data_IF_646879090266
#
_entry.id   IF_646879090266
#
_cell.length_a   1.000
_cell.length_b   1.000
_cell.length_c   1.000
_cell.angle_alpha   90.00
_cell.angle_beta   90.00
_cell.angle_gamma   90.00
#
_symmetry.space_group_name_H-M   'P 1'
#
loop_
_entity.id
_entity.type
_entity.pdbx_description
1 polymer ?
#
# COMPACT_ATOMS: atom_id res chain seq x y z
N UNK A 1 5.64 44.25 12.72
CA UNK A 1 6.14 43.04 11.58
C UNK A 1 4.62 42.60 12.56
N UNK A 2 3.95 42.28 11.45
CA UNK A 2 2.47 41.34 11.86
C UNK A 2 2.63 39.75 11.41
N UNK A 3 2.68 38.91 12.65
CA UNK A 3 2.52 37.58 12.45
C UNK A 3 1.19 37.05 11.78
N UNK A 4 1.59 36.95 10.31
CA UNK A 4 0.55 36.00 9.76
C UNK A 4 0.33 35.29 9.83
N UNK A 5 -0.51 34.38 10.30
CA UNK A 5 -1.15 33.28 10.67
C UNK A 5 -1.74 32.56 9.95
N UNK A 6 -0.88 31.36 10.35
CA UNK A 6 -0.59 30.26 9.63
C UNK A 6 -2.15 29.69 9.24
N UNK A 7 -2.57 29.45 8.21
CA UNK A 7 -4.12 28.97 7.71
C UNK A 7 -3.01 27.51 6.51
N UNK A 8 -3.41 26.55 7.54
CA UNK A 8 -3.06 25.34 6.63
C UNK A 8 -3.74 24.87 5.59
N UNK A 9 -3.44 24.72 4.15
CA UNK A 9 -4.03 24.39 3.09
C UNK A 9 -5.36 23.58 3.53
N UNK A 10 -6.21 24.06 4.18
CA UNK A 10 -7.29 23.44 4.45
C UNK A 10 -8.05 22.43 3.85
N UNK A 11 -7.85 22.44 2.17
CA UNK A 11 -8.25 21.50 1.49
C UNK A 11 -7.58 20.13 1.29
N UNK A 12 -6.33 20.06 1.47
CA UNK A 12 -5.56 19.21 1.11
C UNK A 12 -5.95 18.19 2.27
N UNK A 13 -5.58 18.67 3.48
CA UNK A 13 -5.87 17.48 4.74
C UNK A 13 -7.07 17.07 4.59
N UNK A 14 -8.33 18.45 4.58
CA UNK A 14 -9.90 17.46 4.41
C UNK A 14 -10.11 16.32 3.21
N UNK A 15 -9.27 16.74 2.26
CA UNK A 15 -9.65 15.34 1.20
C UNK A 15 -9.00 13.98 1.71
N UNK A 16 -7.60 13.98 2.47
CA UNK A 16 -7.26 12.91 3.18
C UNK A 16 -7.45 12.41 4.20
N UNK A 17 -8.56 12.99 5.10
CA UNK A 17 -9.50 12.63 6.13
C UNK A 17 -10.77 12.12 5.25
N UNK A 18 -11.40 13.02 4.74
CA UNK A 18 -12.61 12.47 3.80
C UNK A 18 -12.57 11.22 3.11
N UNK A 19 -11.08 10.77 2.33
CA UNK A 19 -11.02 9.49 1.67
C UNK A 19 -10.49 8.54 3.23
N UNK A 20 -10.18 8.38 4.12
CA UNK A 20 -10.11 7.94 5.13
C UNK A 20 -11.15 7.40 5.58
N UNK A 21 -12.17 8.14 6.04
CA UNK A 21 -13.16 8.20 6.40
C UNK A 21 -14.16 7.30 5.61
N UNK A 22 -14.22 7.32 4.54
CA UNK A 22 -14.81 7.19 3.98
C UNK A 22 -14.53 5.63 3.29
N UNK A 23 -13.29 5.30 3.15
CA UNK A 23 -12.94 3.68 3.65
C UNK A 23 -13.51 3.36 4.30
N UNK A 24 -13.08 3.94 6.02
CA UNK A 24 -13.38 2.99 7.08
C UNK A 24 -14.82 2.73 7.06
N UNK A 25 -15.67 4.26 6.84
CA UNK A 25 -17.42 3.85 6.81
C UNK A 25 -17.78 2.76 5.90
N UNK A 26 -16.83 2.77 4.51
CA UNK A 26 -17.09 1.83 3.37
C UNK A 26 -17.45 -0.05 4.02
N UNK A 27 -16.47 0.25 4.51
CA UNK A 27 -16.21 -1.12 5.10
C UNK A 27 -16.52 -1.60 6.11
N UNK A 28 -17.38 -0.89 7.03
CA UNK A 28 -18.55 -0.90 8.30
C UNK A 28 -19.85 -1.02 7.70
N UNK A 29 -20.15 -0.19 6.55
CA UNK A 29 -21.40 -0.24 6.10
C UNK A 29 -21.74 -1.84 5.43
N UNK A 30 -20.94 -2.15 4.37
CA UNK A 30 -20.41 -3.49 3.54
C UNK A 30 -20.52 -4.38 4.77
N UNK A 31 -19.92 -4.69 5.78
CA UNK A 31 -20.04 -5.90 7.10
C UNK A 31 -21.26 -6.03 7.26
N UNK A 32 -22.34 -5.23 7.27
CA UNK A 32 -23.74 -5.45 7.54
C UNK A 32 -24.78 -6.19 6.32
N UNK A 33 -24.24 -6.41 5.44
CA UNK A 33 -24.78 -6.78 4.45
C UNK A 33 -24.13 -8.31 3.95
N UNK A 34 -23.30 -9.03 4.95
CA UNK A 34 -22.61 -10.28 5.37
C UNK A 34 -23.37 -10.95 6.03
N UNK A 35 -24.17 -10.38 6.68
CA UNK A 35 -24.73 -11.37 7.78
C UNK A 35 -25.79 -12.60 6.92
N UNK A 36 -25.54 -14.09 7.25
CA UNK A 36 -26.18 -14.85 6.17
C UNK A 36 -27.87 -15.47 6.76
N UNK A 37 -28.58 -14.54 7.30
CA UNK A 37 -29.72 -14.88 7.41
C UNK A 37 -30.09 -13.93 6.46
N UNK A 38 -30.05 -12.70 5.95
CA UNK A 38 -30.12 -11.69 5.01
C UNK A 38 -29.77 -12.56 3.55
N UNK A 39 -29.69 -13.68 3.11
CA UNK A 39 -29.25 -13.98 1.71
C UNK A 39 -30.30 -15.38 1.54
N UNK A 40 -31.18 -14.30 0.69
CA UNK A 40 -32.12 -15.17 -0.03
C UNK A 40 -31.94 -15.24 -1.37
N UNK A 41 -32.16 -16.21 -2.17
CA UNK A 41 -31.76 -16.05 -3.62
C UNK A 41 -32.28 -14.47 -4.61
N UNK A 42 -33.31 -14.06 -3.83
CA UNK A 42 -33.61 -12.82 -4.30
C UNK A 42 -32.60 -11.78 -4.02
N UNK A 43 -31.42 -11.67 -2.80
CA UNK A 43 -31.13 -10.62 -3.11
C UNK A 43 -29.83 -10.51 -2.78
N UNK A 44 -29.03 -11.73 -3.92
CA UNK A 44 -28.29 -12.02 -4.73
C UNK A 44 -27.59 -10.39 -5.37
N UNK A 45 -28.72 -10.54 -6.50
CA UNK A 45 -28.57 -9.06 -7.62
C UNK A 45 -28.35 -7.86 -7.04
N UNK A 46 -29.63 -7.79 -5.66
CA UNK A 46 -28.85 -6.21 -5.08
C UNK A 46 -28.05 -6.17 -4.43
N UNK A 47 -27.01 -6.99 -4.16
CA UNK A 47 -25.80 -6.90 -2.89
C UNK A 47 -24.55 -7.19 -4.48
N UNK A 48 -25.17 -7.52 -5.27
CA UNK A 48 -23.85 -7.49 -6.68
C UNK A 48 -23.82 -6.09 -6.77
N UNK A 49 -24.77 -5.59 -6.59
CA UNK A 49 -25.39 -3.58 -7.42
C UNK A 49 -24.38 -3.11 -6.33
N UNK A 50 -24.70 -3.20 -5.03
CA UNK A 50 -23.47 -2.70 -3.82
C UNK A 50 -22.58 -2.86 -3.45
N UNK A 51 -21.80 -4.41 -4.10
CA UNK A 51 -20.20 -4.87 -4.88
C UNK A 51 -20.02 -3.92 -5.10
N UNK A 52 -19.87 -3.47 -6.77
CA UNK A 52 -19.90 -2.88 -7.35
C UNK A 52 -20.11 -1.00 -6.91
N UNK A 53 -20.95 -0.63 -5.93
CA UNK A 53 -21.24 0.20 -5.58
C UNK A 53 -19.65 0.84 -4.94
N UNK A 54 -19.44 -0.73 -3.80
CA UNK A 54 -18.21 -0.32 -3.04
C UNK A 54 -16.76 0.18 -4.08
N UNK A 55 -16.37 -0.64 -4.69
CA UNK A 55 -14.80 -0.57 -5.31
C UNK A 55 -15.37 0.48 -6.41
N UNK A 56 -16.26 1.59 -6.76
CA UNK A 56 -16.22 2.60 -7.48
C UNK A 56 -16.13 3.81 -5.92
N UNK A 57 -16.42 3.77 -4.99
CA UNK A 57 -16.46 4.40 -3.64
C UNK A 57 -14.81 4.25 -3.34
N UNK A 58 -14.53 2.94 -3.61
CA UNK A 58 -13.26 2.86 -2.90
C UNK A 58 -12.32 3.29 -3.92
N UNK A 59 -12.11 2.84 -5.35
CA UNK A 59 -11.75 3.90 -6.05
C UNK A 59 -11.53 5.54 -6.06
N UNK A 60 -12.68 6.18 -6.07
CA UNK A 60 -12.50 7.46 -5.44
C UNK A 60 -12.31 7.96 -4.31
N UNK A 61 -12.20 7.21 -3.33
CA UNK A 61 -11.28 7.32 -1.97
C UNK A 61 -10.24 7.46 -2.13
N UNK A 62 -9.51 6.85 -2.73
CA UNK A 62 -8.02 6.72 -3.28
C UNK A 62 -7.64 7.84 -4.32
N UNK A 63 -8.62 8.10 -5.02
CA UNK A 63 -7.89 9.23 -6.01
C UNK A 63 -8.01 10.66 -5.22
N UNK A 64 -8.97 10.65 -4.40
CA UNK A 64 -9.47 11.98 -2.73
C UNK A 64 -8.01 11.92 -2.05
N UNK A 65 -7.09 10.83 -1.36
CA UNK A 65 -6.21 11.09 -0.92
C UNK A 65 -5.17 11.11 -1.60
N UNK A 66 -4.91 10.31 -2.43
CA UNK A 66 -3.91 11.03 -3.66
C UNK A 66 -4.00 12.61 -4.03
N UNK A 67 -4.66 12.84 -4.82
CA UNK A 67 -5.00 14.41 -4.92
C UNK A 67 -4.80 15.29 -3.62
N UNK A 68 -5.19 14.47 -2.14
CA UNK A 68 -4.99 15.55 -1.49
C UNK A 68 -3.56 15.28 -0.65
N UNK A 69 -2.53 14.42 -0.85
CA UNK A 69 -1.55 14.21 -0.72
C UNK A 69 -0.67 15.36 -2.00
N UNK A 70 -0.89 15.05 -2.88
CA UNK A 70 -0.45 16.32 -3.70
C UNK A 70 -0.24 18.03 -3.56
N UNK A 71 -1.09 18.01 -2.82
CA UNK A 71 -1.46 19.64 -2.49
C UNK A 71 -1.30 19.79 -1.48
N UNK A 72 -1.43 18.77 -0.34
CA UNK A 72 -0.80 18.86 1.00
C UNK A 72 1.15 19.08 0.76
N UNK A 73 1.45 18.60 0.46
CA UNK A 73 3.05 18.11 -0.35
C UNK A 73 3.61 19.27 -0.85
N UNK A 74 2.66 19.78 -1.88
CA UNK A 74 3.27 20.81 -2.41
C UNK A 74 3.21 22.34 -1.67
N UNK A 75 2.09 22.49 -0.90
CA UNK A 75 1.47 23.64 -0.06
C UNK A 75 2.84 23.39 1.09
N UNK A 76 3.26 22.48 1.48
CA UNK A 76 4.53 22.39 2.44
C UNK A 76 6.04 22.47 1.97
N UNK A 77 6.09 23.00 1.14
CA UNK A 77 7.45 22.91 -0.17
C UNK A 77 7.19 24.38 -0.51
N UNK A 78 6.20 25.07 -0.51
CA UNK A 78 5.87 26.93 -0.77
C UNK A 78 6.41 27.48 0.37
N UNK A 79 5.78 26.92 1.21
CA UNK A 79 5.87 27.50 2.97
C UNK A 79 7.33 27.32 3.48
N UNK A 80 7.99 26.36 3.11
CA UNK A 80 9.88 26.18 3.57
C UNK A 80 10.06 26.23 4.86
N UNK A 81 8.83 25.48 5.74
CA UNK A 81 8.78 25.31 6.85
C UNK A 81 9.97 24.33 7.86
N UNK A 82 10.75 24.86 9.11
CA UNK A 82 11.51 23.58 9.40
C UNK A 82 11.13 22.67 10.23
N UNK A 83 9.87 22.48 10.21
CA UNK A 83 9.00 21.20 10.14
C UNK A 83 9.27 19.85 10.19
N UNK A 84 8.99 18.78 10.80
CA UNK A 84 9.44 17.49 10.36
C UNK A 84 9.02 16.74 8.82
N UNK A 85 7.20 17.52 8.96
CA UNK A 85 6.74 17.17 7.67
C UNK A 85 7.29 17.82 6.06
N UNK A 86 7.81 19.11 6.91
CA UNK A 86 8.36 20.09 5.45
C UNK A 86 9.53 19.00 5.06
N UNK A 87 10.33 18.87 5.95
CA UNK A 87 11.31 18.16 5.26
C UNK A 87 11.91 16.91 4.77
N UNK A 88 10.29 15.72 4.86
CA UNK A 88 9.66 14.74 3.96
C UNK A 88 9.53 15.48 2.42
N UNK A 89 8.95 16.35 3.12
CA UNK A 89 8.28 17.41 1.82
C UNK A 89 9.80 17.58 0.57
N UNK A 90 10.47 18.00 1.05
CA UNK A 90 11.39 18.90 0.01
C UNK A 90 12.59 17.93 0.29
N UNK A 91 12.59 16.56 0.57
CA UNK A 91 13.53 15.80 0.35
C UNK A 91 12.86 14.75 -0.98
N UNK A 92 11.69 14.70 -0.95
CA UNK A 92 11.09 13.73 -1.64
C UNK A 92 10.15 14.42 -3.16
N UNK A 93 10.71 15.85 -3.27
CA UNK A 93 9.65 16.58 -4.22
C UNK A 93 10.66 16.60 -5.06
N UNK A 94 12.18 16.10 -5.25
CA UNK A 94 12.84 16.26 -6.24
C UNK A 94 12.55 14.90 -7.16
N UNK A 95 12.97 15.53 -8.63
CA UNK A 95 12.54 14.61 -9.93
C UNK A 95 13.39 13.21 -9.89
N UNK A 96 14.43 12.94 -8.79
CA UNK A 96 15.03 11.97 -8.98
C UNK A 96 14.49 11.22 -7.84
N UNK A 97 14.11 11.74 -6.39
CA UNK A 97 13.58 10.92 -5.59
C UNK A 97 11.65 10.56 -5.72
N UNK A 98 11.23 11.28 -6.66
CA UNK A 98 10.08 11.09 -7.32
C UNK A 98 9.79 9.82 -8.33
N UNK A 99 11.25 9.58 -9.07
CA UNK A 99 11.11 8.41 -9.61
C UNK A 99 11.41 7.35 -9.02
N UNK A 100 12.35 7.37 -8.56
CA UNK A 100 12.81 6.06 -6.92
C UNK A 100 11.44 6.40 -6.13
N UNK A 101 10.54 6.75 -5.60
CA UNK A 101 9.11 6.59 -5.11
C UNK A 101 8.47 5.98 -6.55
N UNK A 102 8.29 6.43 -7.29
CA UNK A 102 7.23 5.59 -8.47
C UNK A 102 7.77 4.35 -8.65
N UNK A 103 9.06 4.13 -8.72
CA UNK A 103 9.28 3.02 -9.36
C UNK A 103 9.24 1.57 -7.67
N UNK A 104 9.76 2.02 -6.75
CA UNK A 104 9.68 1.19 -5.53
C UNK A 104 8.14 0.86 -5.84
N UNK A 105 6.94 2.16 -5.79
CA UNK A 105 5.51 2.18 -5.65
C UNK A 105 5.20 0.66 -6.69
N UNK A 106 5.78 0.65 -7.73
CA UNK A 106 5.19 0.01 -8.75
C UNK A 106 5.30 -1.57 -8.59
N UNK A 107 7.24 -1.73 -8.12
CA UNK A 107 7.88 -2.84 -8.20
C UNK A 107 7.42 -3.58 -6.61
N UNK A 108 6.91 -2.77 -5.91
CA UNK A 108 6.66 -3.54 -4.09
C UNK A 108 5.11 -3.99 -4.47
N UNK A 109 4.59 -3.03 -5.29
CA UNK A 109 2.68 -3.09 -5.46
C UNK A 109 2.78 -4.24 -6.36
N UNK A 110 3.21 -4.91 -7.55
CA UNK A 110 3.22 -6.01 -7.97
C UNK A 110 4.04 -7.19 -6.78
N UNK A 111 4.95 -6.98 -6.61
CA UNK A 111 5.60 -8.21 -5.78
C UNK A 111 4.40 -8.57 -4.54
N UNK A 112 3.68 -7.19 -3.80
CA UNK A 112 3.10 -7.69 -2.63
C UNK A 112 1.44 -8.26 -3.59
N UNK A 113 1.41 -7.91 -4.45
CA UNK A 113 0.01 -8.45 -5.17
C UNK A 113 0.28 -10.32 -5.45
N UNK A 114 1.51 -10.73 -5.77
CA UNK A 114 1.95 -12.03 -5.66
C UNK A 114 1.67 -12.72 -4.46
N UNK A 115 2.31 -11.71 -3.19
CA UNK A 115 2.35 -12.60 -1.81
C UNK A 115 1.09 -12.88 -1.50
N UNK A 116 0.30 -11.41 -1.50
CA UNK A 116 -1.14 -11.93 -1.25
C UNK A 116 -2.08 -12.55 -1.45
N UNK A 117 -1.79 -13.30 -2.25
CA UNK A 117 -2.73 -13.77 -3.35
C UNK A 117 -3.76 -13.36 -4.17
N UNK A 118 -3.11 -11.45 -4.38
CA UNK A 118 -3.79 -10.94 -5.44
C UNK A 118 -4.00 -11.13 -6.74
N UNK A 119 -2.93 -12.11 -6.85
CA UNK A 119 -2.33 -12.54 -8.39
C UNK A 119 -1.98 -14.27 -8.24
N UNK A 120 -3.04 -14.92 -8.63
CA UNK A 120 -2.85 -16.15 -7.77
C UNK A 120 -2.80 -16.76 -8.86
N UNK A 121 -1.46 -17.52 -9.08
CA UNK A 121 -0.96 -18.72 -10.21
C UNK A 121 -1.28 -20.12 -9.69
N UNK A 122 -1.94 -20.91 -10.38
CA UNK A 122 -2.16 -22.71 -9.87
C UNK A 122 -1.80 -23.68 -11.04
N UNK A 123 -0.67 -23.55 -11.78
CA UNK A 123 -0.22 -24.74 -12.53
C UNK A 123 -1.12 -26.02 -12.25
N UNK A 124 -1.50 -26.29 -11.29
CA UNK A 124 -2.27 -27.97 -10.92
C UNK A 124 -4.03 -28.21 -10.97
N UNK A 125 -4.26 -26.53 -10.85
CA UNK A 125 -5.74 -26.56 -11.46
C UNK A 125 -5.87 -25.86 -12.42
N UNK A 126 -6.83 -26.28 -13.29
CA UNK A 126 -7.19 -25.58 -14.38
C UNK A 126 -8.73 -25.29 -14.58
N UNK A 127 -9.08 -23.97 -14.24
CA UNK A 127 -10.14 -23.29 -14.00
C UNK A 127 -11.01 -23.48 -14.58
N UNK A 128 -10.56 -23.59 -16.20
CA UNK A 128 -12.05 -23.38 -16.85
C UNK A 128 -12.37 -25.67 -16.50
N UNK A 129 -11.96 -26.42 -16.43
CA UNK A 129 -12.27 -27.64 -15.72
C UNK A 129 -12.43 -27.95 -14.37
N UNK A 130 -12.34 -26.82 -13.59
CA UNK A 130 -12.28 -27.42 -12.20
C UNK A 130 -13.25 -26.31 -11.43
N UNK A 131 -13.30 -25.12 -11.96
CA UNK A 131 -14.35 -24.28 -11.57
C UNK A 131 -15.83 -23.73 -12.68
N UNK A 132 -15.54 -24.47 -13.60
CA UNK A 132 -16.46 -24.16 -14.94
C UNK A 132 -16.47 -22.66 -15.02
N UNK A 133 -15.21 -22.17 -15.19
CA UNK A 133 -15.01 -20.68 -15.39
C UNK A 133 -14.58 -20.81 -16.89
N UNK A 134 -15.51 -19.64 -18.07
CA UNK A 134 -15.23 -19.03 -19.33
C UNK A 134 -14.15 -18.25 -19.08
N UNK A 135 -13.19 -18.13 -19.60
CA UNK A 135 -11.69 -18.06 -19.42
C UNK A 135 -11.90 -17.18 -21.06
N UNK A 136 -11.42 -15.83 -21.41
CA UNK A 136 -11.58 -14.64 -20.05
C UNK A 136 -12.91 -14.04 -19.08
N UNK A 137 -12.78 -14.03 -18.24
CA UNK A 137 -14.17 -13.77 -17.25
C UNK A 137 -13.72 -13.02 -15.94
N UNK A 138 -15.10 -12.12 -15.54
CA UNK A 138 -14.78 -11.63 -14.74
C UNK A 138 -16.16 -11.89 -13.50
N UNK A 139 -15.84 -12.20 -12.23
CA UNK A 139 -16.97 -12.61 -11.34
C UNK A 139 -16.87 -12.19 -10.06
N UNK A 140 -18.27 -11.32 -9.89
CA UNK A 140 -18.02 -10.52 -8.43
C UNK A 140 -18.36 -11.80 -7.16
N UNK A 141 -17.74 -12.15 -6.42
CA UNK A 141 -18.41 -12.42 -4.90
C UNK A 141 -18.84 -11.81 -3.83
N UNK A 142 -20.52 -11.48 -4.01
CA UNK A 142 -20.67 -10.37 -2.95
C UNK A 142 -20.64 -10.52 -1.69
N UNK A 143 -20.30 -11.75 -1.40
CA UNK A 143 -20.34 -12.50 0.32
C UNK A 143 -19.37 -13.25 0.67
N UNK A 144 -19.40 -13.95 1.77
CA UNK A 144 -19.33 -15.17 2.61
C UNK A 144 -18.20 -15.28 2.77
N UNK A 145 -17.13 -14.34 3.15
CA UNK A 145 -16.18 -14.52 3.94
C UNK A 145 -15.80 -13.13 5.32
N UNK A 146 -15.02 -13.44 5.59
CA UNK A 146 -15.01 -12.52 6.92
C UNK A 146 -15.06 -10.89 6.75
N UNK A 147 -14.94 -9.81 7.86
CA UNK A 147 -15.40 -8.53 7.33
C UNK A 147 -13.95 -7.89 6.68
N UNK A 148 -13.82 -7.37 5.52
CA UNK A 148 -12.86 -6.82 5.01
C UNK A 148 -12.40 -7.50 3.81
N UNK A 149 -12.99 -9.20 3.64
CA UNK A 149 -12.27 -9.50 2.77
C UNK A 149 -13.51 -9.42 1.48
N UNK A 150 -14.79 -9.23 1.68
CA UNK A 150 -15.58 -8.77 0.57
C UNK A 150 -16.03 -7.70 0.49
N UNK A 151 -17.01 -6.98 -0.59
CA UNK A 151 -17.20 -8.08 -1.96
C UNK A 151 -16.08 -8.17 -2.54
N UNK A 152 -15.73 -9.08 -2.90
CA UNK A 152 -14.26 -10.31 -3.79
C UNK A 152 -14.99 -9.85 -5.35
N UNK A 153 -13.69 -9.89 -6.27
CA UNK A 153 -13.74 -9.80 -7.64
C UNK A 153 -12.47 -10.88 -7.98
N UNK A 154 -13.10 -11.70 -8.80
CA UNK A 154 -12.35 -12.78 -9.07
C UNK A 154 -11.93 -12.56 -10.59
N UNK A 155 -11.21 -12.24 -11.21
CA UNK A 155 -10.51 -12.18 -12.08
C UNK A 155 -9.62 -13.57 -13.23
N UNK A 156 -10.49 -14.25 -14.10
CA UNK A 156 -9.92 -15.42 -14.71
C UNK A 156 -9.35 -14.93 -16.02
N UNK A 157 -7.96 -14.95 -15.90
CA UNK A 157 -7.24 -14.23 -17.37
C UNK A 157 -6.90 -15.21 -17.84
N UNK A 158 -6.33 -16.28 -17.71
CA UNK A 158 -6.06 -17.65 -18.13
C UNK A 158 -5.95 -19.25 -17.51
N UNK A 159 -6.04 -20.43 -18.11
CA UNK A 159 -6.27 -21.53 -17.40
C UNK A 159 -5.11 -21.55 -16.07
N UNK A 160 -4.35 -21.09 -15.82
CA UNK A 160 -3.92 -20.99 -14.34
C UNK A 160 -3.06 -20.03 -13.48
N UNK A 161 -3.83 -18.79 -14.22
CA UNK A 161 -3.44 -17.22 -13.85
C UNK A 161 -5.17 -16.54 -13.59
N UNK A 162 -5.15 -16.35 -12.57
CA UNK A 162 -6.27 -15.64 -11.97
C UNK A 162 -5.65 -14.13 -10.97
N UNK A 163 -6.85 -13.32 -11.42
CA UNK A 163 -6.66 -12.26 -10.23
C UNK A 163 -7.74 -11.90 -9.33
N UNK A 164 -7.43 -12.01 -8.02
CA UNK A 164 -8.45 -11.77 -6.57
C UNK A 164 -7.90 -10.53 -6.13
N UNK A 165 -9.11 -9.87 -6.13
CA UNK A 165 -9.30 -8.33 -5.45
C UNK A 165 -9.70 -8.40 -4.44
N UNK A 166 -9.34 -8.21 -3.72
CA UNK A 166 -9.56 -8.76 -1.71
C UNK A 166 -9.98 -7.02 -1.62
N UNK A 167 -11.06 -6.25 -1.50
CA UNK A 167 -10.44 -5.01 -0.87
C UNK A 167 -9.91 -4.90 0.51
N UNK A 168 -9.60 -5.12 1.57
CA UNK A 168 -8.48 -5.38 2.20
C UNK A 168 -7.22 -5.11 2.15
N UNK A 169 -7.03 -6.35 1.30
CA UNK A 169 -5.65 -6.55 0.38
C UNK A 169 -5.28 -5.38 -0.37
N UNK A 170 -5.79 -5.07 -1.14
CA UNK A 170 -5.85 -3.69 -2.09
C UNK A 170 -5.53 -2.34 -1.67
N UNK A 171 -6.37 -1.79 0.32
CA UNK A 171 -6.21 -1.14 0.76
C UNK A 171 -4.62 -1.11 1.19
N UNK A 172 -3.98 -2.47 1.63
CA UNK A 172 -2.82 -2.93 1.97
C UNK A 172 -2.08 -2.53 1.27
N UNK A 173 -2.20 -3.14 0.01
CA UNK A 173 -1.19 -3.14 -1.16
C UNK A 173 -0.58 -1.52 -1.26
N UNK A 174 -2.17 -0.64 -1.48
CA UNK A 174 -2.19 0.26 -1.83
C UNK A 174 -0.79 1.21 -0.72
N UNK A 175 -1.33 1.48 0.75
CA UNK A 175 -0.88 1.89 1.87
C UNK A 175 0.51 1.12 2.44
N UNK A 176 1.22 0.23 2.16
CA UNK A 176 2.56 -0.61 2.36
C UNK A 176 3.06 -0.17 1.24
N UNK A 177 2.85 -0.39 -0.39
CA UNK A 177 3.50 0.11 -1.16
C UNK A 177 4.01 2.07 -1.48
N UNK A 178 3.04 2.73 -0.93
CA UNK A 178 3.27 4.23 -0.58
C UNK A 178 4.38 4.64 0.79
N UNK A 179 4.33 3.87 1.72
CA UNK A 179 5.10 4.05 3.09
C UNK A 179 6.38 3.42 2.84
N UNK A 180 6.45 2.17 1.74
CA UNK A 180 8.04 1.63 1.26
C UNK A 180 8.93 2.45 0.11
N UNK A 181 7.43 3.08 -0.58
CA UNK A 181 8.40 4.13 -1.90
C UNK A 181 8.75 4.99 -0.97
N UNK A 182 7.84 5.16 0.19
CA UNK A 182 8.31 7.07 0.44
C UNK A 182 9.83 6.46 1.11
N UNK A 183 9.92 5.45 2.33
CA UNK A 183 11.13 5.30 2.88
C UNK A 183 12.54 5.42 2.17
N UNK A 184 12.20 4.47 1.11
CA UNK A 184 13.20 4.32 0.04
C UNK A 184 13.62 5.30 -0.77
N UNK A 185 12.55 6.13 -1.00
CA UNK A 185 13.05 7.80 -1.67
C UNK A 185 13.63 8.56 -0.27
N UNK A 186 13.17 8.84 0.68
CA UNK A 186 14.24 9.22 1.81
C UNK A 186 15.41 8.78 1.70
N UNK A 187 15.54 7.28 2.29
CA UNK A 187 17.05 6.55 2.16
C UNK A 187 17.68 7.03 1.23
N UNK A 188 16.91 6.59 -0.04
CA UNK A 188 18.11 7.02 -1.25
C UNK A 188 18.65 8.38 -1.56
N UNK A 189 17.71 9.52 -0.82
CA UNK A 189 17.85 11.15 -0.96
C UNK A 189 18.82 11.13 -0.12
N UNK A 190 19.04 10.69 1.18
CA UNK A 190 20.29 10.72 2.14
C UNK A 190 21.55 10.21 2.29
N UNK A 191 21.29 9.16 1.17
CA UNK A 191 22.74 8.53 1.20
C UNK A 191 23.14 8.68 -0.02
N UNK A 192 22.42 9.17 -1.29
CA UNK A 192 23.29 9.98 -2.08
C UNK A 192 23.86 11.28 -2.21
N UNK A 193 23.94 11.43 -0.80
CA UNK A 193 24.70 12.80 -0.17
C UNK A 193 25.91 12.44 0.62
N UNK A 194 25.62 10.78 1.44
CA UNK A 194 26.60 10.66 1.86
C UNK A 194 27.41 9.66 1.11
N UNK A 195 28.06 10.53 0.26
CA UNK A 195 29.46 10.12 -0.48
C UNK A 195 30.50 9.28 0.15
N UNK A 196 30.20 7.82 0.08
CA UNK A 196 31.29 7.06 0.44
C UNK A 196 30.77 5.46 0.28
N UNK A 197 31.03 5.05 -0.93
CA UNK A 197 31.25 3.33 -1.31
C UNK A 197 29.82 2.88 -2.39
N UNK A 198 30.42 2.56 -3.70
CA UNK A 198 29.12 2.08 -4.84
C UNK A 198 28.42 0.90 -4.65
N UNK A 199 28.91 0.38 -3.50
CA UNK A 199 28.35 -0.91 -3.08
C UNK A 199 27.40 -1.24 -2.18
N UNK A 200 27.03 -0.24 -1.31
CA UNK A 200 26.20 -0.36 0.00
C UNK A 200 25.00 0.14 -0.58
N UNK A 201 24.56 0.62 -1.66
CA UNK A 201 23.51 0.99 -1.99
C UNK A 201 22.07 0.10 -1.77
N UNK A 202 22.72 -0.53 -3.04
CA UNK A 202 21.50 -1.93 -3.13
C UNK A 202 20.78 -2.75 -2.09
N UNK A 203 22.41 -3.13 -0.81
CA UNK A 203 22.47 -4.18 -0.11
C UNK A 203 21.17 -3.23 1.34
N UNK A 204 21.59 -2.11 1.27
CA UNK A 204 20.84 -1.65 2.67
C UNK A 204 19.03 -1.26 2.13
N UNK A 205 19.10 -0.64 0.69
CA UNK A 205 17.93 -0.65 0.03
C UNK A 205 17.09 -2.11 0.12
N UNK A 206 17.28 -2.92 -0.76
CA UNK A 206 17.06 -4.48 -0.51
C UNK A 206 16.79 -4.82 1.30
N UNK A 207 17.43 -4.77 2.23
CA UNK A 207 17.11 -5.17 3.58
C UNK A 207 15.92 -3.96 4.09
N UNK A 208 16.20 -2.96 3.39
CA UNK A 208 14.61 -2.25 3.70
C UNK A 208 13.45 -2.62 3.45
N UNK A 209 13.63 -3.28 2.01
CA UNK A 209 12.12 -3.09 1.34
C UNK A 209 11.85 -4.37 1.99
N UNK A 210 12.62 -5.47 2.27
CA UNK A 210 12.55 -6.64 3.30
C UNK A 210 11.50 -6.77 5.05
N UNK A 211 11.81 -5.73 5.38
CA UNK A 211 12.01 -5.28 6.95
C UNK A 211 10.44 -4.68 6.86
N UNK A 212 9.54 -4.22 5.71
CA UNK A 212 8.71 -3.72 5.59
C UNK A 212 7.68 -4.94 5.47
N UNK A 213 7.85 -6.01 4.97
CA UNK A 213 6.63 -6.88 4.82
C UNK A 213 7.41 -8.31 5.25
N UNK A 214 7.49 -8.51 6.00
CA UNK A 214 8.38 -10.01 6.90
C UNK A 214 7.60 -11.16 6.22
N UNK A 215 6.23 -11.03 6.34
CA UNK A 215 5.78 -12.02 5.36
C UNK A 215 5.93 -12.36 3.75
N UNK A 216 6.21 -11.28 3.05
CA UNK A 216 6.67 -10.84 1.42
C UNK A 216 7.94 -11.65 1.75
N UNK A 217 8.56 -11.27 2.46
CA UNK A 217 10.32 -12.08 2.47
C UNK A 217 9.86 -13.39 2.87
N UNK A 218 9.62 -13.93 3.70
CA UNK A 218 9.48 -15.51 3.82
C UNK A 218 8.68 -15.97 2.52
N UNK A 219 7.48 -15.39 1.68
CA UNK A 219 7.29 -16.06 0.89
C UNK A 219 7.97 -16.11 -0.08
N UNK A 220 9.09 -15.16 -0.83
CA UNK A 220 9.95 -15.49 -1.91
C UNK A 220 11.10 -15.94 -1.26
N UNK A 221 11.37 -16.20 -0.36
CA UNK A 221 12.72 -16.73 0.15
C UNK A 221 12.08 -18.79 0.05
N UNK A 222 11.00 -18.89 0.36
CA UNK A 222 10.42 -19.89 0.04
C UNK A 222 10.11 -20.63 -1.31
N UNK A 223 10.41 -19.94 -2.44
CA UNK A 223 10.72 -20.02 -3.92
C UNK A 223 12.13 -20.65 -4.21
N UNK A 224 13.14 -19.80 -3.29
CA UNK A 224 14.09 -19.95 -3.59
C UNK A 224 14.76 -21.57 -2.21
N UNK A 225 14.65 -21.35 -1.41
CA UNK A 225 15.02 -22.60 -0.38
C UNK A 225 14.24 -23.98 -0.69
N UNK A 226 13.44 -24.24 -1.60
CA UNK A 226 12.77 -25.29 -1.85
C UNK A 226 11.42 -25.97 -1.49
N UNK A 227 10.44 -26.10 -2.07
CA UNK A 227 9.14 -26.35 -1.77
C UNK A 227 9.04 -27.16 -0.26
N UNK A 228 9.44 -28.06 0.38
CA UNK A 228 9.36 -29.09 1.38
C UNK A 228 9.58 -27.82 2.72
N UNK A 229 10.63 -27.07 2.56
CA UNK A 229 10.64 -25.55 3.57
C UNK A 229 10.06 -24.78 3.46
N UNK A 230 10.02 -24.63 2.44
CA UNK A 230 9.15 -23.39 1.89
C UNK A 230 7.56 -23.33 2.55
N UNK A 231 7.64 -24.52 2.10
CA UNK A 231 5.91 -24.85 2.92
C UNK A 231 5.79 -24.57 4.06
N UNK A 232 6.29 -24.98 5.35
CA UNK A 232 6.55 -24.99 6.29
C UNK A 232 6.97 -23.27 6.85
N UNK A 233 7.62 -23.22 6.45
CA UNK A 233 7.95 -21.20 6.77
C UNK A 233 6.71 -20.58 6.37
N UNK A 234 5.72 -20.79 5.06
CA UNK A 234 5.21 -19.93 4.42
C UNK A 234 3.55 -20.41 5.43
N UNK A 235 3.32 -22.33 6.08
CA UNK A 235 2.33 -21.81 6.98
C UNK A 235 2.93 -21.57 8.76
N UNK A 236 3.49 -21.21 8.69
CA UNK A 236 4.03 -20.28 9.94
C UNK A 236 4.03 -18.99 9.50
N UNK A 237 3.91 -18.34 8.50
CA UNK A 237 4.25 -16.76 8.53
C UNK A 237 2.99 -16.32 8.48
N UNK A 238 1.87 -17.64 7.86
CA UNK A 238 0.62 -17.17 7.46
C UNK A 238 0.07 -17.09 8.94
N UNK A 239 0.16 -17.89 10.06
CA UNK A 239 -0.30 -17.51 11.58
C UNK A 239 0.23 -16.59 12.12
N UNK A 240 1.32 -15.82 11.81
CA UNK A 240 1.78 -14.60 12.47
C UNK A 240 1.25 -13.17 11.64
N UNK A 241 0.73 -13.35 10.09
CA UNK A 241 0.85 -12.76 9.52
C UNK A 241 0.23 -11.00 9.43
N UNK A 242 -1.07 -11.05 10.70
CA UNK A 242 -1.72 -10.24 10.88
C UNK A 242 -0.61 -9.82 12.15
N UNK A 243 0.25 -10.51 13.01
CA UNK A 243 0.84 -9.74 13.78
C UNK A 243 2.03 -8.76 13.00
N UNK A 244 2.70 -9.12 12.02
CA UNK A 244 3.79 -8.30 11.45
C UNK A 244 3.03 -7.63 10.46
N UNK A 245 2.13 -7.66 10.15
CA UNK A 245 1.38 -6.27 9.52
C UNK A 245 1.06 -5.23 10.58
N UNK A 246 0.79 -5.64 11.91
CA UNK A 246 0.32 -4.65 12.90
C UNK A 246 1.43 -4.05 13.45
N UNK A 247 2.90 -4.99 13.26
CA UNK A 247 4.27 -4.19 13.68
C UNK A 247 4.91 -3.47 12.24
N UNK A 248 4.80 -3.70 11.33
CA UNK A 248 5.55 -3.36 10.41
C UNK A 248 4.91 -1.98 10.11
N UNK A 249 3.86 -1.86 9.71
CA UNK A 249 2.57 -0.49 9.66
C UNK A 249 3.41 0.70 10.42
N UNK A 250 3.10 0.39 11.59
CA UNK A 250 3.54 1.48 12.55
C UNK A 250 4.89 2.01 11.98
N UNK A 251 6.35 0.49 11.99
CA UNK A 251 7.21 1.21 12.13
C UNK A 251 7.51 1.96 10.47
N UNK A 252 7.18 0.97 9.51
CA UNK A 252 6.75 2.40 8.43
C UNK A 252 6.38 3.21 8.53
N UNK A 253 5.26 3.99 9.01
CA UNK A 253 5.32 5.06 9.21
C UNK A 253 6.24 6.30 10.39
N UNK A 254 6.62 5.41 11.45
CA UNK A 254 7.78 6.13 11.85
C UNK A 254 8.82 6.46 11.74
N UNK A 255 9.47 5.40 10.53
CA UNK A 255 11.01 5.42 10.34
C UNK A 255 11.03 6.82 9.59
N UNK A 256 9.85 7.52 8.45
CA UNK A 256 10.09 8.77 7.75
C UNK A 256 10.44 9.33 8.31
N UNK A 257 9.78 9.55 9.70
CA UNK A 257 9.68 10.82 11.06
C UNK A 257 11.04 11.20 11.62
N UNK A 258 11.21 9.42 11.85
CA UNK A 258 13.07 9.50 12.61
C UNK A 258 14.23 9.94 11.42
N UNK A 259 14.05 9.54 10.11
CA UNK A 259 14.86 10.07 8.75
C UNK A 259 14.82 11.25 9.30
N UNK A 260 13.69 11.83 8.85
CA UNK A 260 13.54 13.63 8.85
C UNK A 260 14.22 14.19 9.71
N UNK A 261 14.14 13.85 11.24
CA UNK A 261 14.63 14.21 12.34
C UNK A 261 16.34 14.15 12.02
N UNK A 262 16.69 13.31 11.41
CA UNK A 262 18.64 13.02 11.33
C UNK A 262 18.98 13.85 10.27
N UNK A 263 18.05 14.37 9.13
CA UNK A 263 18.13 15.51 8.12
C UNK A 263 18.26 16.38 8.76
N UNK A 264 17.57 17.23 9.83
CA UNK A 264 17.84 18.14 10.16
C UNK A 264 19.01 18.63 11.04
N UNK A 265 19.57 20.38 10.48
CA UNK A 265 20.61 21.05 10.79
C UNK A 265 20.29 21.33 12.56
N UNK A 266 21.15 21.64 13.22
CA UNK A 266 20.96 22.44 14.28
C UNK A 266 20.47 23.94 14.39
N UNK A 267 20.18 24.11 12.99
CA UNK A 267 19.74 25.35 12.64
C UNK A 267 18.02 25.24 12.35
N UNK A 268 17.67 24.21 12.17
CA UNK A 268 16.42 23.60 11.69
C UNK A 268 16.08 23.25 10.01
N UNK A 269 17.17 24.24 9.39
CA UNK A 269 17.09 23.55 7.99
C UNK A 269 17.57 22.13 7.78
N UNK A 270 16.93 21.90 6.46
CA UNK A 270 17.52 20.24 5.74
C UNK A 270 18.67 20.33 5.66
N UNK A 271 19.67 19.24 5.98
CA UNK A 271 20.91 19.41 5.81
C UNK A 271 20.85 19.05 3.75
N UNK A 272 20.08 18.64 3.12
CA UNK A 272 19.60 18.08 1.69
C UNK A 272 20.06 19.85 1.03
N UNK A 273 19.53 20.65 1.22
CA UNK A 273 19.35 22.49 0.88
C UNK A 273 20.86 22.60 0.04
N UNK A 274 21.68 22.01 -0.22
CA UNK A 274 22.59 21.56 -2.04
C UNK A 274 22.76 20.71 -2.48
N UNK A 275 21.24 21.37 -3.72
CA UNK A 275 21.11 20.97 -5.00
C UNK A 275 20.00 21.65 -5.33
N UNK A 276 20.64 22.94 -6.06
CA UNK A 276 20.03 23.71 -6.97
C UNK A 276 19.60 23.02 -8.47
#
# INVERSE_FOLDING_TARGET
MEKQAIKPSPKGKKLIILGFVSIALLFLLYARYQDPILMTPDAIEPIQRIAYGFYIILLISFGAIAFGLYHYHKYKIEQNETDTLSIIAITTWNKKSRKVFLTTFILYGAFFSLVSGTLVYQPEVDFAHHYGAEIPSAVVVPCCDQPGYMPEILVYLTKHIGLQIIPLNLVLQVIVSYLVGLNVAIAVSAFSISKKTPGASTIGAATGLFIACPTCAGSFLSLFVGAASGIVLTLALIQLQTLFIAISIPILFITPIIMAKKLRNSDGSCSIELMK
#
